data_IF_080126871891
#
_entry.id   IF_080126871891
#
_cell.length_a   1.000
_cell.length_b   1.000
_cell.length_c   1.000
_cell.angle_alpha   90.00
_cell.angle_beta   90.00
_cell.angle_gamma   90.00
#
_symmetry.space_group_name_H-M   'P 1'
#
loop_
_entity.id
_entity.type
_entity.pdbx_description
1 polymer ?
#
# COMPACT_ATOMS: atom_id res chain seq x y z
N UNK A 1 29.36 -9.59 7.10
CA UNK A 1 28.45 -10.52 7.79
C UNK A 1 27.67 -9.74 9.10
N UNK A 2 26.75 -9.47 9.36
CA UNK A 2 25.53 -8.54 9.70
C UNK A 2 24.81 -9.56 10.71
N UNK A 3 24.55 -9.30 12.48
CA UNK A 3 23.29 -10.03 13.18
C UNK A 3 22.03 -9.36 13.42
N UNK A 4 21.24 -9.59 12.48
CA UNK A 4 19.64 -9.32 12.45
C UNK A 4 19.34 -10.08 13.66
N UNK A 5 17.75 -9.60 13.98
CA UNK A 5 16.79 -10.01 14.58
C UNK A 5 15.26 -10.18 13.90
N UNK A 6 14.95 -11.50 13.49
CA UNK A 6 13.97 -11.56 13.01
C UNK A 6 12.64 -11.10 13.18
N UNK A 7 12.40 -10.76 15.13
CA UNK A 7 11.00 -10.18 15.84
C UNK A 7 11.07 -8.99 14.84
N UNK A 8 12.39 -7.96 14.71
CA UNK A 8 12.18 -6.70 14.50
C UNK A 8 11.12 -6.61 12.71
N UNK A 9 11.72 -7.71 11.81
CA UNK A 9 11.56 -7.33 10.62
C UNK A 9 10.21 -8.09 10.32
N UNK A 10 10.14 -9.53 10.51
CA UNK A 10 8.86 -10.06 10.44
C UNK A 10 7.40 -10.10 11.71
N UNK A 11 6.30 -9.92 11.56
CA UNK A 11 5.31 -9.60 12.61
C UNK A 11 5.09 -10.76 12.98
N UNK A 12 5.41 -12.29 12.06
CA UNK A 12 5.00 -13.46 12.91
C UNK A 12 6.03 -14.07 13.98
N UNK A 13 6.96 -13.29 13.64
CA UNK A 13 8.43 -14.02 15.15
C UNK A 13 7.88 -13.36 16.06
N UNK A 14 7.45 -14.44 17.62
CA UNK A 14 7.16 -13.20 18.54
C UNK A 14 7.86 -13.66 19.49
N UNK A 15 9.58 -13.94 19.42
CA UNK A 15 10.61 -14.22 20.22
C UNK A 15 11.76 -13.56 19.94
N UNK A 16 12.89 -12.72 20.69
CA UNK A 16 14.12 -12.39 19.68
C UNK A 16 14.74 -13.41 19.28
N UNK A 17 15.22 -13.49 17.59
CA UNK A 17 16.10 -14.63 16.80
C UNK A 17 17.21 -13.73 16.37
N UNK A 18 17.92 -13.77 16.57
CA UNK A 18 19.59 -13.63 16.09
C UNK A 18 20.37 -14.33 14.72
N UNK A 19 20.18 -14.17 13.69
CA UNK A 19 20.66 -14.63 12.60
C UNK A 19 21.94 -13.69 11.79
N UNK A 20 23.01 -14.55 11.36
CA UNK A 20 24.23 -13.84 10.73
C UNK A 20 23.79 -14.10 9.50
N UNK A 21 23.55 -12.77 8.92
CA UNK A 21 23.53 -12.49 7.43
C UNK A 21 24.85 -11.82 6.52
N UNK A 22 24.81 -12.45 4.95
CA UNK A 22 26.10 -11.84 4.90
C UNK A 22 25.64 -10.84 4.40
N UNK A 23 27.06 -9.51 3.77
CA UNK A 23 26.60 -8.69 3.62
C UNK A 23 25.65 -7.83 2.58
N UNK A 24 25.63 -9.19 1.43
CA UNK A 24 24.68 -9.36 0.25
C UNK A 24 23.64 -9.02 0.54
N UNK A 25 23.28 -10.34 1.37
CA UNK A 25 21.86 -10.64 1.89
C UNK A 25 21.32 -9.06 2.57
N UNK A 26 22.33 -9.05 3.39
CA UNK A 26 21.61 -7.31 4.40
C UNK A 26 21.61 -6.29 3.09
N UNK A 27 22.13 -6.43 2.22
CA UNK A 27 22.10 -4.80 1.29
C UNK A 27 20.66 -5.04 0.32
N UNK A 28 20.79 -6.26 -0.18
CA UNK A 28 19.30 -6.79 -0.83
C UNK A 28 18.07 -6.21 -0.05
N UNK A 29 18.01 -6.78 1.38
CA UNK A 29 17.23 -6.36 2.40
C UNK A 29 16.87 -4.94 2.97
N UNK A 30 17.89 -4.33 2.66
CA UNK A 30 17.49 -2.53 3.33
C UNK A 30 17.58 -2.01 1.28
N UNK A 31 17.63 -2.56 0.43
CA UNK A 31 16.92 -1.83 -0.66
C UNK A 31 15.50 -2.20 -0.85
N UNK A 32 15.17 -3.96 -0.46
CA UNK A 32 13.41 -4.05 -0.56
C UNK A 32 13.05 -3.02 0.70
N UNK A 33 13.48 -2.62 1.63
CA UNK A 33 12.94 -1.50 2.68
C UNK A 33 12.89 0.20 1.97
N UNK A 34 13.70 0.18 1.27
CA UNK A 34 13.53 1.22 0.13
C UNK A 34 13.01 1.31 -0.35
N UNK A 35 12.55 0.60 -1.33
CA UNK A 35 11.77 0.10 -2.54
C UNK A 35 10.41 0.23 -1.75
N UNK A 36 9.95 -0.16 -0.65
CA UNK A 36 8.48 -0.18 0.33
C UNK A 36 8.27 1.31 0.33
N UNK A 37 9.52 1.53 1.40
CA UNK A 37 9.29 3.08 1.52
C UNK A 37 8.94 4.24 0.75
N UNK A 38 9.71 4.13 -0.44
CA UNK A 38 9.17 5.02 -1.40
C UNK A 38 7.61 4.67 -2.28
N UNK A 39 7.54 3.85 -2.43
CA UNK A 39 6.02 2.82 -2.95
C UNK A 39 5.28 3.67 -2.02
N UNK A 40 5.54 3.91 -0.45
CA UNK A 40 4.38 4.54 0.22
C UNK A 40 4.55 6.11 -0.19
N UNK A 41 5.17 6.49 -0.32
CA UNK A 41 5.71 7.70 -0.42
C UNK A 41 5.06 8.35 -1.91
N UNK A 42 5.04 7.50 -2.71
CA UNK A 42 4.26 7.51 -4.25
C UNK A 42 3.05 7.37 -3.83
N UNK A 43 2.56 6.43 -3.12
CA UNK A 43 1.09 6.16 -2.88
C UNK A 43 0.16 6.88 -2.18
N UNK A 44 0.68 8.05 -1.17
CA UNK A 44 0.93 9.15 -0.55
C UNK A 44 0.34 10.22 -1.14
N UNK A 45 1.51 10.41 -2.34
CA UNK A 45 1.32 11.18 -3.17
C UNK A 45 0.13 11.89 -4.35
N UNK A 46 0.37 9.78 -4.48
CA UNK A 46 -1.17 9.73 -5.65
C UNK A 46 -2.36 10.39 -5.23
N UNK A 47 -2.60 9.92 -3.92
CA UNK A 47 -4.09 9.65 -2.92
C UNK A 47 -4.40 11.45 -2.76
N UNK A 48 -3.20 12.33 -2.22
CA UNK A 48 -3.27 13.72 -2.51
C UNK A 48 -4.17 14.38 -3.67
N UNK A 49 -3.23 13.60 -4.94
CA UNK A 49 -4.30 14.00 -6.63
C UNK A 49 -5.90 13.88 -6.79
N UNK A 50 -6.10 12.82 -5.78
CA UNK A 50 -7.90 12.66 -5.66
C UNK A 50 -8.27 13.36 -5.16
N UNK A 51 -9.88 13.84 -5.82
CA UNK A 51 -10.76 14.41 -4.95
C UNK A 51 -11.22 14.17 -3.43
N UNK A 52 -11.49 15.29 -2.91
CA UNK A 52 -11.29 14.93 -1.34
C UNK A 52 -12.31 13.40 -0.47
N UNK A 53 -13.40 13.77 -1.38
CA UNK A 53 -14.53 12.51 -1.77
C UNK A 53 -14.10 11.33 -1.39
N UNK A 54 -12.97 11.18 -2.45
CA UNK A 54 -12.45 9.77 -3.24
C UNK A 54 -10.77 9.23 -2.07
N UNK A 55 -10.35 10.16 -1.81
CA UNK A 55 -9.79 9.27 -0.89
C UNK A 55 -9.53 9.97 0.50
N UNK A 56 -10.82 10.37 1.06
CA UNK A 56 -11.51 9.85 2.15
C UNK A 56 -11.98 8.94 2.46
N UNK A 57 -12.59 8.61 1.14
CA UNK A 57 -13.25 7.16 1.20
C UNK A 57 -12.61 5.66 1.08
N UNK A 58 -11.46 6.22 0.39
CA UNK A 58 -10.16 5.60 0.29
C UNK A 58 -9.73 4.83 1.71
N UNK A 59 -9.19 5.83 2.35
CA UNK A 59 -8.77 5.70 3.70
C UNK A 59 -9.61 4.94 4.69
N UNK A 60 -10.65 5.55 4.74
CA UNK A 60 -11.84 4.51 5.19
C UNK A 60 -12.09 3.42 5.40
N UNK A 61 -11.93 3.29 4.14
CA UNK A 61 -12.03 1.61 3.54
C UNK A 61 -10.86 0.64 3.91
N UNK A 62 -9.33 1.16 3.59
CA UNK A 62 -8.42 0.37 3.62
C UNK A 62 -7.23 0.88 4.98
N UNK A 63 -7.37 2.04 5.00
CA UNK A 63 -6.64 2.41 6.78
C UNK A 63 -7.36 1.96 7.83
N UNK A 64 -8.42 2.45 7.47
CA UNK A 64 -9.55 2.18 8.66
C UNK A 64 -10.55 0.57 8.90
N UNK A 65 -10.37 0.13 7.82
CA UNK A 65 -10.95 -1.13 7.63
C UNK A 65 -12.46 -1.42 7.81
N UNK A 66 -12.76 -0.05 7.94
CA UNK A 66 -14.43 0.22 7.59
C UNK A 66 -15.05 -0.35 6.36
N UNK A 67 -16.35 -1.08 6.48
CA UNK A 67 -17.56 -1.50 5.31
C UNK A 67 -17.74 -0.35 4.62
N UNK A 68 -17.70 -0.55 3.32
CA UNK A 68 -18.53 0.65 2.70
C UNK A 68 -20.38 1.06 2.91
N UNK A 69 -20.90 0.34 3.94
CA UNK A 69 -22.30 0.08 4.33
C UNK A 69 -22.18 1.57 5.24
N UNK A 70 -21.27 1.23 6.16
CA UNK A 70 -20.19 1.99 7.97
C UNK A 70 -20.40 4.08 7.14
N UNK A 71 -19.39 3.87 6.28
CA UNK A 71 -18.83 4.77 5.42
C UNK A 71 -20.24 5.69 5.14
N UNK A 72 -21.22 4.96 4.11
CA UNK A 72 -22.13 5.34 3.64
C UNK A 72 -23.26 6.05 4.72
N UNK A 73 -23.51 5.41 5.77
CA UNK A 73 -24.22 5.21 6.58
C UNK A 73 -24.13 6.70 7.94
N UNK A 74 -22.21 7.02 8.26
CA UNK A 74 -21.24 8.21 8.85
C UNK A 74 -21.64 9.12 7.33
N UNK A 75 -21.94 9.14 6.12
CA UNK A 75 -21.84 10.16 5.02
C UNK A 75 -23.01 10.44 5.06
N UNK A 76 -24.24 9.96 5.16
CA UNK A 76 -25.23 10.34 5.39
C UNK A 76 -26.21 9.65 3.57
N UNK A 77 -25.26 8.87 2.66
CA UNK A 77 -25.67 8.56 1.73
C UNK A 77 -25.42 6.93 1.20
N UNK A 78 -25.88 6.42 -0.06
CA UNK A 78 -26.28 5.05 -0.48
C UNK A 78 -25.02 4.88 -0.81
N UNK A 79 -24.81 3.50 -0.42
CA UNK A 79 -23.75 2.41 -0.21
C UNK A 79 -23.16 2.55 -1.66
N UNK A 80 -23.99 2.60 -3.02
CA UNK A 80 -23.42 2.26 -4.40
C UNK A 80 -22.44 3.74 -4.26
N UNK A 81 -23.10 4.55 -3.75
CA UNK A 81 -22.20 6.03 -4.09
C UNK A 81 -20.61 6.11 -3.64
N UNK A 82 -20.26 5.29 -2.81
CA UNK A 82 -19.49 5.38 -1.73
C UNK A 82 -18.64 4.33 -2.78
N UNK A 83 -18.62 3.10 -3.09
CA UNK A 83 -18.54 1.95 -3.64
C UNK A 83 -17.91 2.55 -4.89
N UNK A 84 -18.64 3.15 -5.56
CA UNK A 84 -18.57 3.83 -6.92
C UNK A 84 -17.35 4.36 -7.25
N UNK A 85 -17.45 5.84 -6.00
CA UNK A 85 -16.24 6.55 -5.87
C UNK A 85 -14.48 6.06 -5.23
N UNK A 86 -14.98 4.80 -4.50
CA UNK A 86 -13.56 4.17 -4.15
C UNK A 86 -13.04 3.33 -5.56
N UNK A 87 -13.81 2.88 -6.11
CA UNK A 87 -13.40 2.18 -7.58
C UNK A 87 -12.62 3.37 -8.49
N UNK A 88 -13.53 4.56 -8.78
CA UNK A 88 -12.88 5.62 -9.51
C UNK A 88 -11.78 5.89 -8.58
N UNK A 89 -11.75 6.61 -7.32
CA UNK A 89 -10.48 6.90 -7.00
C UNK A 89 -9.16 6.07 -7.33
N UNK A 90 -9.61 4.12 -6.90
CA UNK A 90 -8.20 3.09 -7.59
C UNK A 90 -7.86 3.36 -8.59
N UNK A 91 -8.88 3.48 -9.71
CA UNK A 91 -8.48 3.69 -11.37
C UNK A 91 -7.75 4.82 -11.56
N UNK A 92 -7.96 6.05 -10.69
CA UNK A 92 -7.10 7.49 -11.02
C UNK A 92 -5.42 7.20 -10.33
N UNK A 93 -5.83 6.59 -9.24
CA UNK A 93 -4.14 6.07 -8.50
C UNK A 93 -3.54 5.33 -9.34
N UNK A 94 -4.07 4.33 -10.32
CA UNK A 94 -3.35 3.51 -11.17
C UNK A 94 -3.14 4.12 -12.22
N UNK A 95 -4.15 5.32 -12.92
CA UNK A 95 -3.70 6.07 -14.22
C UNK A 95 -2.36 7.14 -13.37
N UNK A 96 -2.14 7.26 -12.75
CA UNK A 96 -0.85 8.17 -11.67
C UNK A 96 -0.33 7.46 -12.01
N UNK A 97 0.04 6.84 -11.09
CA UNK A 97 1.47 5.95 -11.13
C UNK A 97 1.89 5.67 -12.98
N UNK A 98 1.06 5.31 -13.68
CA UNK A 98 1.23 5.31 -14.94
C UNK A 98 1.64 6.51 -15.76
N UNK A 99 1.09 7.66 -15.61
CA UNK A 99 1.63 9.00 -15.56
C UNK A 99 2.91 9.16 -15.38
N UNK A 100 3.12 9.19 -14.28
CA UNK A 100 4.72 9.18 -13.41
C UNK A 100 5.74 8.32 -13.49
N UNK A 101 5.39 7.09 -14.48
CA UNK A 101 5.98 5.81 -15.35
C UNK A 101 6.21 5.36 -13.97
N UNK A 102 6.27 5.17 -12.34
CA UNK A 102 6.35 4.31 -11.67
C UNK A 102 5.70 3.33 -12.07
N UNK A 103 6.50 1.93 -12.43
CA UNK A 103 6.28 0.82 -12.35
C UNK A 103 5.78 -0.04 -10.82
N UNK A 104 4.95 -0.60 -11.23
CA UNK A 104 4.25 -1.99 -10.12
C UNK A 104 4.76 -3.07 -11.14
N UNK A 105 5.57 -3.86 -10.06
CA UNK A 105 6.35 -4.85 -10.79
C UNK A 105 5.58 -5.71 -12.05
N UNK A 106 6.37 -5.82 -13.29
CA UNK A 106 5.71 -6.37 -14.38
C UNK A 106 5.04 -7.66 -14.04
N UNK A 107 5.90 -8.14 -13.14
CA UNK A 107 5.09 -9.50 -12.71
C UNK A 107 3.79 -10.27 -12.62
N UNK A 108 2.80 -8.43 -12.26
CA UNK A 108 1.36 -9.01 -11.74
C UNK A 108 1.23 -8.90 -12.97
N UNK A 109 1.33 -8.23 -14.03
CA UNK A 109 1.03 -8.19 -15.51
C UNK A 109 0.89 -9.45 -15.74
N UNK A 110 1.68 -10.80 -16.11
CA UNK A 110 1.95 -11.64 -16.29
C UNK A 110 0.93 -12.82 -15.78
N UNK A 111 0.02 -12.65 -14.79
CA UNK A 111 -0.52 -13.55 -13.93
C UNK A 111 -1.81 -13.34 -14.41
N UNK A 112 -2.84 -11.94 -14.71
CA UNK A 112 -3.78 -11.47 -14.85
C UNK A 112 -4.21 -11.08 -16.30
N UNK A 113 -3.34 -11.72 -17.50
CA UNK A 113 -3.92 -11.36 -18.41
C UNK A 113 -4.64 -12.87 -19.35
#
# INVERSE_FOLDING_TARGET
MKTINLRWIYPHYRHDEFVEVSDEVWEAMRQAQREYRLTLVRLAEAINHLSETQARRIRARYLLGMKVIEIAAIEGVIPSCVGSSIRAGLKNIRKYFEKKKWRVSREWEQWNS
#
